data_IF_710078508204
#
_entry.id   IF_710078508204
#
_cell.length_a   1.000
_cell.length_b   1.000
_cell.length_c   1.000
_cell.angle_alpha   90.00
_cell.angle_beta   90.00
_cell.angle_gamma   90.00
#
_symmetry.space_group_name_H-M   'P 1'
#
loop_
_entity.id
_entity.type
_entity.pdbx_description
1 polymer ?
#
# COMPACT_ATOMS: atom_id res chain seq x y z
N UNK A 1 -4.18 -1.39 -9.84
CA UNK A 1 -3.10 -0.61 -9.60
C UNK A 1 -1.81 -1.14 -9.36
N UNK A 2 -1.66 -2.24 -9.11
CA UNK A 2 -0.22 -2.91 -8.87
C UNK A 2 0.27 -2.91 -10.55
N UNK A 3 -0.29 -3.46 -11.24
CA UNK A 3 0.67 -3.27 -12.56
C UNK A 3 0.77 -2.41 -13.11
N UNK A 4 0.18 -1.30 -12.93
CA UNK A 4 0.31 -0.07 -14.06
C UNK A 4 1.24 0.81 -13.32
N UNK A 5 1.67 0.57 -11.51
CA UNK A 5 2.11 1.05 -10.77
C UNK A 5 3.56 0.47 -11.09
N UNK A 6 3.80 -0.83 -11.37
CA UNK A 6 4.95 -1.36 -11.65
C UNK A 6 5.84 -1.04 -12.71
N UNK A 7 5.17 -1.25 -14.39
CA UNK A 7 4.65 -0.79 -15.32
C UNK A 7 5.76 0.72 -15.46
N UNK A 8 4.77 1.68 -14.64
CA UNK A 8 5.33 3.03 -14.69
C UNK A 8 6.55 3.17 -13.97
N UNK A 9 6.90 2.62 -12.85
CA UNK A 9 8.36 2.40 -11.83
C UNK A 9 9.09 2.10 -13.03
N UNK A 10 9.51 1.20 -13.67
CA UNK A 10 10.42 0.59 -14.67
C UNK A 10 10.22 1.22 -15.52
N UNK A 11 9.61 2.46 -16.11
CA UNK A 11 10.16 3.31 -17.29
C UNK A 11 10.78 4.35 -16.66
N UNK A 12 10.16 5.21 -15.31
CA UNK A 12 10.35 5.62 -14.67
C UNK A 12 12.16 5.69 -13.88
N UNK A 13 12.06 4.58 -13.55
CA UNK A 13 13.35 4.52 -13.11
C UNK A 13 14.50 4.49 -14.42
N UNK A 14 14.10 3.49 -15.19
CA UNK A 14 14.94 3.81 -16.87
C UNK A 14 15.37 5.04 -16.79
N UNK A 15 14.32 6.02 -16.92
CA UNK A 15 14.31 6.95 -17.65
C UNK A 15 15.50 8.19 -16.93
N UNK A 16 14.88 7.78 -15.60
CA UNK A 16 16.17 8.81 -14.63
C UNK A 16 17.64 8.23 -14.29
N UNK A 17 17.71 6.84 -14.68
CA UNK A 17 19.06 6.76 -15.19
C UNK A 17 19.59 7.22 -16.57
N UNK A 18 19.06 7.77 -17.72
CA UNK A 18 19.55 8.19 -18.83
C UNK A 18 19.24 9.55 -19.30
N UNK A 19 18.25 10.35 -18.28
CA UNK A 19 18.12 11.57 -18.14
C UNK A 19 18.87 12.23 -17.44
N UNK A 20 20.08 13.17 -18.39
CA UNK A 20 20.28 14.01 -17.61
C UNK A 20 20.48 15.37 -17.36
N UNK A 21 20.34 16.15 -16.36
CA UNK A 21 19.88 17.19 -16.36
C UNK A 21 20.28 17.78 -14.42
N UNK A 22 21.13 19.06 -14.46
CA UNK A 22 21.60 19.35 -12.70
C UNK A 22 22.89 18.77 -13.01
N UNK A 23 23.45 18.85 -11.18
CA UNK A 23 24.21 18.47 -10.42
C UNK A 23 24.11 17.95 -9.35
N UNK A 24 24.49 16.85 -8.93
CA UNK A 24 23.77 16.03 -7.18
C UNK A 24 24.87 17.20 -6.24
N UNK A 25 23.63 17.80 -5.43
CA UNK A 25 24.27 18.08 -4.33
C UNK A 25 25.21 18.02 -3.67
N UNK A 26 25.63 16.57 -3.63
CA UNK A 26 27.22 16.15 -3.24
C UNK A 26 28.61 16.15 -3.78
N UNK A 27 28.32 17.05 -4.79
CA UNK A 27 29.12 17.62 -6.17
C UNK A 27 29.06 16.91 -7.54
N UNK A 28 29.79 16.81 -8.24
CA UNK A 28 29.49 16.53 -9.65
C UNK A 28 30.18 14.75 -10.08
N UNK A 29 28.95 13.91 -10.54
CA UNK A 29 28.89 12.23 -9.99
C UNK A 29 29.82 12.18 -11.52
N UNK A 30 29.27 12.57 -12.68
CA UNK A 30 29.87 12.43 -13.88
C UNK A 30 30.82 13.62 -15.06
N UNK A 31 31.51 13.74 -14.68
CA UNK A 31 32.53 15.26 -15.08
C UNK A 31 32.37 14.89 -16.58
N UNK A 32 32.37 13.55 -17.00
CA UNK A 32 32.91 13.55 -18.79
C UNK A 32 31.39 14.05 -19.52
N UNK A 33 30.10 14.61 -18.42
CA UNK A 33 28.80 14.68 -19.02
C UNK A 33 28.69 16.44 -18.76
N UNK A 34 27.70 16.95 -19.73
CA UNK A 34 27.08 18.48 -19.64
C UNK A 34 26.69 18.18 -17.96
N UNK A 35 26.00 17.35 -17.63
CA UNK A 35 25.16 17.35 -16.37
C UNK A 35 25.03 15.97 -15.89
N UNK A 36 24.96 15.88 -14.72
CA UNK A 36 24.20 14.04 -14.29
C UNK A 36 23.17 13.28 -14.68
N UNK A 37 22.87 12.18 -14.43
CA UNK A 37 21.64 11.95 -14.76
C UNK A 37 20.64 11.76 -13.45
N UNK A 38 19.46 12.45 -13.68
CA UNK A 38 18.39 12.74 -12.43
C UNK A 38 18.42 11.94 -11.56
N UNK A 39 18.66 10.95 -11.54
CA UNK A 39 18.93 9.60 -10.38
C UNK A 39 19.76 10.06 -8.95
N UNK A 40 20.61 11.09 -9.44
CA UNK A 40 21.07 11.29 -8.38
C UNK A 40 20.93 12.53 -7.57
N UNK A 41 19.41 12.95 -7.37
CA UNK A 41 18.79 13.45 -6.88
C UNK A 41 17.92 13.31 -6.16
N UNK A 42 18.12 13.37 -4.70
CA UNK A 42 17.15 13.18 -3.72
C UNK A 42 15.81 12.60 -3.39
N UNK A 43 15.41 13.71 -4.16
CA UNK A 43 13.72 13.70 -4.65
C UNK A 43 13.53 12.70 -5.54
N UNK A 44 14.15 12.67 -6.65
CA UNK A 44 14.02 11.17 -7.76
C UNK A 44 14.08 10.35 -6.84
N UNK A 45 14.77 9.81 -6.23
CA UNK A 45 15.35 8.89 -5.23
C UNK A 45 14.13 8.74 -4.65
N UNK A 46 13.85 9.05 -3.65
CA UNK A 46 12.29 9.37 -3.20
C UNK A 46 11.29 9.20 -3.54
N UNK A 47 11.46 9.37 -4.95
CA UNK A 47 10.01 9.58 -5.60
C UNK A 47 10.03 7.34 -5.93
N UNK A 48 10.98 6.92 -7.02
CA UNK A 48 11.10 5.84 -6.94
C UNK A 48 11.51 4.84 -5.90
N UNK A 49 12.03 5.02 -4.86
CA UNK A 49 12.00 4.45 -3.17
C UNK A 49 10.64 3.81 -2.95
N UNK A 50 9.69 5.46 -3.18
CA UNK A 50 8.11 5.39 -2.51
C UNK A 50 7.03 4.18 -3.31
N UNK A 51 7.96 4.26 -4.79
CA UNK A 51 6.63 3.56 -5.85
C UNK A 51 7.49 2.29 -5.33
N UNK A 52 8.69 1.87 -5.31
CA UNK A 52 9.07 0.35 -5.53
C UNK A 52 8.42 -0.16 -4.17
N UNK A 53 8.91 0.15 -2.83
CA UNK A 53 8.49 -0.36 -1.84
C UNK A 53 6.74 -0.53 -1.40
N UNK A 54 6.13 0.44 -2.81
CA UNK A 54 4.29 0.24 -2.42
C UNK A 54 4.74 -1.20 -3.37
N UNK A 55 5.10 -1.17 -4.34
CA UNK A 55 5.25 -2.66 -5.55
C UNK A 55 5.63 -3.91 -4.45
N UNK A 56 6.64 -3.78 -3.84
CA UNK A 56 6.93 -5.15 -3.55
C UNK A 56 6.43 -5.50 -2.77
N UNK A 57 5.65 -4.62 -1.60
CA UNK A 57 4.83 -4.60 -0.13
C UNK A 57 3.44 -4.91 -0.55
N UNK A 58 2.95 -4.60 -1.67
CA UNK A 58 1.40 -4.97 -2.63
C UNK A 58 1.93 -6.17 -3.47
N UNK A 59 2.79 -6.57 -3.81
CA UNK A 59 2.19 -7.87 -4.63
C UNK A 59 2.95 -8.96 -3.08
N UNK A 60 3.22 -8.64 -2.08
CA UNK A 60 3.28 -9.67 -1.03
C UNK A 60 2.05 -9.47 -0.34
N UNK A 61 1.34 -8.80 -0.56
CA UNK A 61 -0.12 -8.70 0.27
C UNK A 61 -1.00 -9.40 -0.71
N UNK A 62 -0.82 -9.21 -1.90
CA UNK A 62 -1.81 -9.89 -3.02
C UNK A 62 -1.25 -11.41 -3.47
N UNK A 63 -0.16 -11.77 -3.42
CA UNK A 63 0.00 -12.94 -3.20
C UNK A 63 -0.30 -13.86 -1.65
N UNK A 64 0.00 -13.09 -0.89
CA UNK A 64 -0.77 -13.39 0.85
C UNK A 64 -1.96 -14.42 0.50
N UNK A 65 -2.72 -13.01 0.49
CA UNK A 65 -4.19 -13.22 -0.01
C UNK A 65 -4.81 -14.11 -0.50
N UNK A 66 -4.29 -14.47 -2.09
CA UNK A 66 -4.40 -15.51 -2.76
C UNK A 66 -4.05 -16.67 -2.47
N UNK A 67 -3.34 -16.94 -1.36
CA UNK A 67 -2.69 -17.86 -0.86
C UNK A 67 -3.88 -18.64 0.47
N UNK A 68 -4.78 -17.18 0.98
CA UNK A 68 -5.41 -17.68 1.77
C UNK A 68 -6.88 -18.43 1.38
N UNK A 69 -7.26 -17.79 0.21
CA UNK A 69 -8.29 -18.13 -0.93
C UNK A 69 -7.88 -19.55 -1.14
N UNK A 70 -7.23 -19.78 -1.67
CA UNK A 70 -6.67 -21.31 -2.09
C UNK A 70 -6.88 -22.43 -0.66
N UNK A 71 -6.49 -21.58 0.72
CA UNK A 71 -6.56 -22.28 2.06
C UNK A 71 -7.62 -22.58 2.26
N UNK A 72 -8.45 -21.64 1.70
CA UNK A 72 -10.08 -21.24 2.68
C UNK A 72 -11.06 -22.35 1.79
N UNK A 73 -10.86 -22.61 0.50
CA UNK A 73 -10.98 -23.70 -0.69
C UNK A 73 -10.79 -24.60 -0.27
N UNK A 74 -9.70 -25.39 0.03
CA UNK A 74 -8.93 -26.69 -0.22
C UNK A 74 -8.49 -27.09 0.89
N UNK A 75 -8.24 -26.24 1.97
CA UNK A 75 -7.59 -27.00 3.19
C UNK A 75 -7.94 -27.97 4.09
N UNK A 76 -7.24 -29.41 3.96
CA UNK A 76 -8.21 -30.20 4.69
C UNK A 76 -8.77 -29.92 6.07
N UNK A 77 -8.00 -29.42 6.92
CA UNK A 77 -8.60 -28.68 7.94
C UNK A 77 -9.21 -27.80 8.02
N UNK A 78 -10.75 -28.14 8.87
CA UNK A 78 -12.06 -27.19 8.71
C UNK A 78 -11.79 -25.65 9.26
N UNK A 79 -10.82 -25.66 10.18
CA UNK A 79 -10.51 -24.78 11.31
C UNK A 79 -9.46 -23.83 10.23
N UNK A 80 -8.49 -24.28 9.53
CA UNK A 80 -7.74 -23.44 8.57
C UNK A 80 -8.63 -23.08 7.76
N UNK A 81 -9.10 -23.35 6.84
CA UNK A 81 -10.24 -22.99 6.24
C UNK A 81 -11.15 -21.85 7.14
N UNK A 82 -11.37 -22.39 7.61
CA UNK A 82 -12.55 -20.83 8.43
C UNK A 82 -11.67 -19.83 8.76
N UNK A 83 -10.29 -19.81 9.42
CA UNK A 83 -9.68 -18.81 9.34
C UNK A 83 -9.36 -18.43 8.03
N UNK A 84 -8.71 -18.69 7.34
CA UNK A 84 -8.42 -18.15 6.04
C UNK A 84 -9.59 -17.33 5.60
N UNK A 85 -11.04 -18.43 5.57
CA UNK A 85 -12.22 -17.19 4.56
C UNK A 85 -12.34 -16.09 5.40
N UNK A 86 -12.13 -16.00 7.12
CA UNK A 86 -12.53 -15.03 7.77
C UNK A 86 -11.08 -13.97 7.82
N UNK A 87 -10.01 -14.01 6.90
CA UNK A 87 -8.95 -13.50 7.19
C UNK A 87 -9.06 -12.87 5.43
N UNK A 88 -9.31 -13.92 4.43
CA UNK A 88 -9.48 -12.87 3.28
C UNK A 88 -10.91 -11.65 3.46
N UNK A 89 -12.00 -12.22 4.09
CA UNK A 89 -12.87 -11.42 4.38
C UNK A 89 -12.60 -10.26 4.55
N UNK A 90 -11.85 -9.76 5.72
CA UNK A 90 -11.30 -8.86 6.45
C UNK A 90 -10.66 -8.21 5.49
N UNK A 91 -9.60 -8.60 4.57
CA UNK A 91 -8.26 -8.11 3.87
C UNK A 91 -9.20 -7.59 2.27
N UNK A 92 -9.83 -7.68 1.92
CA UNK A 92 -10.04 -8.18 0.79
C UNK A 92 -10.57 -6.13 0.54
N UNK A 93 -11.23 -5.76 1.20
CA UNK A 93 -12.00 -4.24 0.83
C UNK A 93 -10.43 -3.40 1.11
N UNK A 94 -9.60 -3.62 2.61
CA UNK A 94 -8.44 -3.23 2.01
C UNK A 94 -7.61 -3.27 1.10
N UNK A 95 -7.10 -4.21 0.74
CA UNK A 95 -6.44 -4.91 -0.85
C UNK A 95 -6.87 -4.23 -2.02
N UNK A 96 -8.31 -4.07 -2.37
CA UNK A 96 -8.98 -3.34 -3.43
C UNK A 96 -8.97 -1.63 -3.45
N UNK A 97 -8.83 -1.32 -1.98
CA UNK A 97 -8.83 0.02 -2.16
C UNK A 97 -7.34 1.01 -1.60
N UNK A 98 -6.92 0.28 -0.92
CA UNK A 98 -5.42 0.89 -0.49
C UNK A 98 -4.54 0.53 -1.65
N UNK A 99 -4.62 -0.38 -2.35
CA UNK A 99 -3.77 -1.29 -3.67
C UNK A 99 -4.24 0.29 -4.92
N UNK A 100 -5.48 0.31 -5.08
CA UNK A 100 -5.96 1.24 -6.13
C UNK A 100 -5.40 2.73 -5.87
N UNK A 101 -5.95 3.23 -4.90
CA UNK A 101 -5.35 4.55 -4.35
C UNK A 101 -3.83 4.68 -3.97
N UNK A 102 -3.09 3.76 -3.56
CA UNK A 102 -1.38 3.96 -3.64
C UNK A 102 -0.88 3.48 -5.20
N UNK A 103 -1.38 2.80 -5.95
CA UNK A 103 -1.28 2.46 -7.06
C UNK A 103 -0.82 3.92 -8.26
N UNK A 104 -2.39 4.63 -8.08
CA UNK A 104 -2.70 5.63 -8.52
C UNK A 104 -2.00 6.85 -7.92
N UNK A 105 -1.61 7.20 -7.02
CA UNK A 105 -0.14 7.73 -6.13
C UNK A 105 0.88 8.03 -7.03
N UNK A 106 1.07 6.17 -6.74
CA UNK A 106 2.67 5.99 -7.51
C UNK A 106 2.73 6.42 -9.28
N UNK A 107 1.83 5.72 -9.82
CA UNK A 107 1.82 6.29 -11.41
C UNK A 107 2.02 7.74 -11.49
N UNK A 108 1.00 8.58 -10.90
CA UNK A 108 1.68 10.16 -10.43
C UNK A 108 2.91 10.22 -10.11
N UNK A 109 3.47 10.25 -9.47
CA UNK A 109 5.23 9.87 -8.74
C UNK A 109 6.36 9.55 -10.09
N UNK A 110 5.53 8.13 -10.94
CA UNK A 110 6.68 7.97 -11.68
C UNK A 110 6.56 8.91 -13.11
N UNK A 111 5.42 9.52 -13.66
CA UNK A 111 4.93 10.72 -14.18
C UNK A 111 5.72 11.50 -13.87
N UNK A 112 5.96 11.69 -12.68
CA UNK A 112 6.72 13.16 -11.52
C UNK A 112 8.29 12.93 -12.36
N UNK A 113 8.68 12.18 -12.17
CA UNK A 113 10.03 11.72 -12.25
C UNK A 113 10.83 12.08 -14.02
N UNK A 114 9.57 12.03 -14.91
CA UNK A 114 9.49 12.51 -16.17
C UNK A 114 9.72 13.78 -16.38
N UNK A 115 8.98 15.07 -15.50
CA UNK A 115 8.88 16.16 -15.64
C UNK A 115 7.71 16.35 -16.56
N UNK A 116 7.80 17.57 -17.74
CA UNK A 116 7.21 18.06 -18.74
C UNK A 116 7.15 17.17 -19.46
N UNK A 117 8.01 16.01 -19.88
CA UNK A 117 8.48 14.73 -20.73
C UNK A 117 6.98 13.46 -20.60
N UNK A 118 6.86 13.46 -18.64
CA UNK A 118 5.66 12.58 -18.79
C UNK A 118 4.25 12.85 -18.66
N UNK A 119 4.13 14.52 -19.14
CA UNK A 119 2.98 14.96 -20.08
C UNK A 119 2.35 14.50 -21.65
N UNK A 120 3.47 14.57 -21.73
CA UNK A 120 3.52 14.14 -23.50
C UNK A 120 3.04 13.24 -23.27
N UNK A 121 2.25 12.68 -25.06
CA UNK A 121 2.15 11.39 -25.44
C UNK A 121 3.00 10.59 -26.02
N UNK A 122 4.26 11.32 -26.33
CA UNK A 122 4.93 10.65 -27.42
C UNK A 122 6.08 9.46 -25.83
N UNK A 123 5.82 9.89 -24.20
CA UNK A 123 6.11 9.25 -23.46
C UNK A 123 5.76 7.81 -22.51
N UNK A 124 4.28 8.10 -23.20
CA UNK A 124 3.35 7.59 -22.65
C UNK A 124 2.37 7.52 -21.15
N UNK A 125 3.76 7.59 -20.54
CA UNK A 125 3.60 7.70 -18.98
C UNK A 125 1.91 8.80 -18.63
N UNK A 126 1.09 9.64 -18.98
CA UNK A 126 -0.05 10.41 -18.75
C UNK A 126 -0.97 9.09 -18.85
N UNK A 127 -0.80 7.67 -20.18
CA UNK A 127 -1.79 7.26 -20.02
C UNK A 127 -2.18 6.24 -18.96
N UNK A 128 -0.78 5.84 -18.10
CA UNK A 128 -0.74 5.09 -17.09
C UNK A 128 -1.58 5.84 -16.07
N UNK A 129 -1.50 7.01 -15.80
CA UNK A 129 -2.20 7.83 -14.78
C UNK A 129 -3.87 7.68 -15.26
N UNK A 130 -3.80 7.75 -16.39
CA UNK A 130 -5.27 7.71 -16.87
C UNK A 130 -5.89 6.58 -16.93
N UNK A 131 -5.57 5.52 -16.95
CA UNK A 131 -5.71 4.09 -16.54
C UNK A 131 -5.92 3.44 -14.95
N UNK A 132 -5.23 4.29 -14.35
CA UNK A 132 -5.14 4.07 -12.81
C UNK A 132 -6.38 4.67 -12.16
N UNK A 133 -6.31 5.91 -12.80
CA UNK A 133 -7.58 6.38 -12.00
C UNK A 133 -9.35 5.74 -11.72
N UNK A 134 -9.69 4.79 -13.06
CA UNK A 134 -10.90 4.26 -12.83
C UNK A 134 -10.71 2.87 -11.86
N UNK A 135 -9.57 2.49 -11.55
CA UNK A 135 -9.28 1.98 -10.50
C UNK A 135 -10.19 1.96 -8.97
N UNK A 136 -9.96 3.29 -9.01
CA UNK A 136 -10.59 3.46 -7.46
C UNK A 136 -12.22 4.19 -7.73
N UNK A 137 -12.80 3.51 -8.74
CA UNK A 137 -14.18 4.12 -8.83
C UNK A 137 -14.70 3.02 -9.49
N UNK A 138 -14.64 2.06 -10.00
CA UNK A 138 -15.65 1.06 -10.27
C UNK A 138 -15.61 -0.14 -9.15
N UNK A 139 -16.24 -0.90 -9.05
CA UNK A 139 -16.36 -2.85 -8.42
C UNK A 139 -16.10 -1.78 -7.16
N UNK A 140 -17.27 -1.04 -6.58
CA UNK A 140 -16.81 -0.34 -5.16
C UNK A 140 -15.78 0.35 -5.29
N UNK A 141 -16.31 2.13 -5.31
CA UNK A 141 -15.42 2.98 -4.94
C UNK A 141 -14.52 2.88 -3.00
N UNK A 142 -13.11 3.50 -3.37
CA UNK A 142 -12.75 3.26 -2.32
C UNK A 142 -13.31 3.49 -0.70
N UNK A 143 -14.20 4.58 -0.84
CA UNK A 143 -14.72 5.02 0.37
C UNK A 143 -16.18 3.77 1.13
N UNK A 144 -16.72 2.98 -0.28
CA UNK A 144 -17.32 2.28 -0.49
C UNK A 144 -16.69 1.08 0.33
N UNK A 145 -15.37 0.49 -0.06
CA UNK A 145 -14.73 -0.30 0.90
C UNK A 145 -14.44 0.27 1.76
N UNK A 146 -13.92 1.14 2.64
CA UNK A 146 -13.76 1.75 3.37
C UNK A 146 -15.19 1.61 4.83
N UNK A 147 -16.46 2.23 3.98
CA UNK A 147 -17.39 1.71 4.93
C UNK A 147 -17.91 -0.05 5.04
N UNK A 148 -17.27 -0.47 4.21
CA UNK A 148 -17.45 -1.90 4.06
C UNK A 148 -16.71 -2.67 5.29
N UNK A 149 -15.27 -2.09 5.62
CA UNK A 149 -14.82 -2.36 6.55
C UNK A 149 -14.99 -2.13 7.88
N UNK A 150 -15.14 -0.82 7.96
CA UNK A 150 -15.71 -0.34 9.14
C UNK A 150 -17.07 -0.69 9.93
N UNK A 151 -18.04 -0.96 9.07
CA UNK A 151 -19.59 -0.98 9.14
C UNK A 151 -19.81 -2.62 9.53
N UNK A 152 -19.39 -3.00 8.44
CA UNK A 152 -19.14 -4.98 8.05
C UNK A 152 -18.33 -5.82 8.61
N UNK A 153 -16.93 -5.48 8.57
CA UNK A 153 -16.13 -6.23 8.44
C UNK A 153 -15.11 -6.34 9.79
N UNK A 154 -14.97 -5.48 10.66
CA UNK A 154 -15.14 -5.06 11.80
C UNK A 154 -15.73 -5.89 13.14
N UNK A 155 -16.65 -5.58 12.88
CA UNK A 155 -17.98 -6.03 14.31
C UNK A 155 -18.36 -8.15 13.75
N UNK A 156 -18.03 -8.01 12.57
CA UNK A 156 -18.56 -9.04 12.31
C UNK A 156 -18.04 -10.15 13.33
N UNK A 157 -18.85 -11.53 13.96
CA UNK A 157 -18.33 -12.79 14.81
C UNK A 157 -17.93 -11.81 15.60
N UNK A 158 -18.26 -10.45 16.14
CA UNK A 158 -17.79 -9.86 17.65
C UNK A 158 -16.01 -9.74 17.59
N UNK A 159 -15.61 -9.12 16.63
CA UNK A 159 -14.09 -8.76 16.04
C UNK A 159 -12.75 -10.38 15.70
N UNK A 160 -14.02 -11.39 15.37
CA UNK A 160 -13.46 -12.51 14.96
C UNK A 160 -12.34 -12.40 13.84
N UNK A 161 -13.22 -11.33 12.99
CA UNK A 161 -12.01 -11.24 11.77
C UNK A 161 -11.10 -10.87 11.45
N UNK A 162 -10.83 -9.40 12.57
CA UNK A 162 -10.03 -8.44 12.84
C UNK A 162 -8.41 -9.58 13.76
N UNK A 163 -9.50 -10.16 14.23
CA UNK A 163 -7.96 -11.20 15.42
C UNK A 163 -7.22 -11.82 14.47
N UNK A 164 -7.66 -12.09 13.04
CA UNK A 164 -7.04 -13.42 12.01
C UNK A 164 -5.66 -12.23 11.26
N UNK A 165 -5.90 -10.89 11.75
CA UNK A 165 -5.01 -10.30 11.25
C UNK A 165 -3.95 -9.19 12.50
N UNK A 166 -4.71 -9.04 13.44
CA UNK A 166 -3.66 -8.63 14.46
C UNK A 166 -3.26 -9.61 15.41
N UNK A 167 -3.33 -10.61 15.36
CA UNK A 167 -2.61 -11.80 16.48
C UNK A 167 -1.35 -12.09 15.97
N UNK A 168 -1.43 -12.31 14.69
CA UNK A 168 -0.04 -12.71 13.37
C UNK A 168 1.07 -11.61 13.33
N UNK A 169 0.61 -9.90 13.59
CA UNK A 169 1.34 -9.09 13.49
C UNK A 169 2.02 -8.97 14.54
N UNK A 170 1.07 -9.04 15.93
CA UNK A 170 1.72 -8.89 17.29
C UNK A 170 2.46 -9.95 17.27
N UNK A 171 2.65 -11.37 16.93
CA UNK A 171 3.02 -12.23 17.67
C UNK A 171 4.66 -11.97 16.66
N UNK A 172 4.23 -11.94 15.21
CA UNK A 172 5.77 -11.28 14.97
C UNK A 172 6.28 -10.00 15.20
N UNK A 173 5.76 -9.31 15.85
CA UNK A 173 6.57 -7.61 16.86
C UNK A 173 7.13 -8.45 17.70
N UNK A 174 6.77 -9.44 18.28
CA UNK A 174 7.18 -9.76 19.78
C UNK A 174 8.46 -10.87 19.35
N UNK A 175 8.34 -12.02 18.66
CA UNK A 175 9.77 -12.70 18.29
C UNK A 175 10.37 -12.08 17.23
N UNK A 176 10.63 -10.72 17.21
CA UNK A 176 11.70 -10.02 16.33
C UNK A 176 12.38 -8.60 16.91
N UNK A 177 11.12 -8.45 17.96
CA UNK A 177 11.87 -7.63 18.92
C UNK A 177 13.38 -7.16 18.73
N UNK A 178 13.95 -8.13 19.12
CA UNK A 178 15.32 -8.11 19.54
C UNK A 178 16.37 -8.72 18.33
N UNK A 179 15.80 -8.55 17.29
CA UNK A 179 16.49 -9.17 15.86
C UNK A 179 17.15 -7.85 15.72
N UNK A 180 18.32 -8.06 15.28
CA UNK A 180 19.44 -7.19 14.99
C UNK A 180 19.24 -6.65 13.51
N UNK A 181 19.12 -7.36 12.81
CA UNK A 181 18.70 -6.98 11.32
C UNK A 181 17.20 -6.32 10.81
N UNK A 182 16.32 -7.08 11.75
CA UNK A 182 15.05 -6.70 11.33
C UNK A 182 14.72 -5.32 12.40
N UNK A 183 15.28 -5.35 13.45
CA UNK A 183 14.73 -4.55 14.89
C UNK A 183 14.40 -2.85 14.38
N UNK A 184 15.01 -2.03 13.71
CA UNK A 184 14.44 -0.63 12.99
C UNK A 184 13.10 -1.21 12.39
N UNK A 185 12.73 -1.91 11.91
CA UNK A 185 11.41 -2.37 10.67
C UNK A 185 10.77 -2.60 11.56
N UNK A 186 11.02 -3.73 12.70
CA UNK A 186 10.12 -4.24 13.72
C UNK A 186 9.24 -3.03 14.58
N UNK A 187 10.63 -2.13 14.96
CA UNK A 187 10.07 -0.79 15.74
C UNK A 187 9.02 -0.04 15.08
N UNK A 188 9.43 0.21 13.41
CA UNK A 188 8.20 0.79 13.14
C UNK A 188 7.05 0.30 12.65
N UNK A 189 7.21 -0.86 12.25
CA UNK A 189 5.41 -1.69 12.18
C UNK A 189 5.13 -1.51 13.83
N UNK A 190 5.86 -1.59 15.11
CA UNK A 190 4.84 -1.86 16.31
C UNK A 190 4.22 -0.92 16.58
N UNK A 191 4.85 0.67 16.10
CA UNK A 191 4.67 2.29 16.28
C UNK A 191 3.16 2.04 14.96
N UNK A 192 3.10 1.73 14.52
CA UNK A 192 2.08 1.83 12.90
C UNK A 192 0.70 0.91 13.56
N UNK A 193 1.33 -0.01 14.03
CA UNK A 193 0.25 -1.49 14.50
C UNK A 193 -0.73 -0.75 15.80
N UNK A 194 0.36 -0.51 16.57
CA UNK A 194 -0.49 0.74 17.69
C UNK A 194 -1.21 1.67 17.43
N UNK A 195 -0.80 2.37 16.32
CA UNK A 195 -1.79 3.35 15.73
C UNK A 195 -3.04 2.98 15.10
N UNK A 196 -3.32 1.63 14.70
CA UNK A 196 -4.36 0.93 14.52
C UNK A 196 -4.66 0.46 15.65
N UNK A 197 -4.67 -0.12 16.09
CA UNK A 197 -5.25 -0.10 17.70
C UNK A 197 -5.80 0.51 17.92
N UNK A 198 -5.04 1.80 18.35
CA UNK A 198 -6.16 2.70 18.87
C UNK A 198 -7.01 3.37 18.20
N UNK A 199 -7.11 3.34 16.75
CA UNK A 199 -8.25 3.68 15.83
C UNK A 199 -8.90 2.86 15.83
N UNK A 200 -8.84 1.57 15.74
CA UNK A 200 -9.97 0.70 15.85
C UNK A 200 -10.43 0.97 17.27
N UNK A 201 -10.23 0.96 18.20
CA UNK A 201 -10.66 0.99 19.45
C UNK A 201 -11.86 2.52 19.50
N UNK A 202 -11.03 3.42 18.89
CA UNK A 202 -12.49 4.74 18.74
C UNK A 202 -13.43 4.86 18.10
N UNK A 203 -12.98 3.79 16.24
CA UNK A 203 -13.82 3.21 15.83
C UNK A 203 -15.03 2.23 16.20
N UNK A 204 -14.65 1.74 17.20
CA UNK A 204 -15.18 0.62 18.16
C UNK A 204 -16.42 1.56 19.10
N UNK A 205 -16.07 2.21 19.31
CA UNK A 205 -16.67 3.07 20.94
C UNK A 205 -17.34 4.07 20.40
N UNK A 206 -16.92 4.89 19.25
CA UNK A 206 -17.89 5.75 18.75
C UNK A 206 -18.80 5.07 18.11
N UNK A 207 -18.79 4.33 16.90
CA UNK A 207 -19.63 3.82 15.89
C UNK A 207 -20.68 3.11 16.70
N UNK A 208 -20.24 2.39 17.81
CA UNK A 208 -21.73 2.27 18.73
C UNK A 208 -22.58 3.34 18.88
N UNK A 209 -22.08 4.69 19.46
CA UNK A 209 -22.70 6.02 19.48
C UNK A 209 -23.01 6.37 18.23
N UNK A 210 -22.75 6.97 17.22
CA UNK A 210 -22.75 7.71 16.27
C UNK A 210 -22.03 7.04 15.03
N UNK A 211 -23.31 5.96 13.98
CA UNK A 211 -22.45 5.67 12.83
C UNK A 211 -21.85 6.47 12.06
N UNK A 212 -22.23 7.67 11.95
CA UNK A 212 -21.81 8.81 11.12
C UNK A 212 -20.27 8.94 11.46
N UNK A 213 -19.71 9.35 12.27
CA UNK A 213 -18.30 9.50 13.04
C UNK A 213 -17.20 8.35 12.82
N UNK A 214 -17.42 6.95 12.22
CA UNK A 214 -17.12 6.09 12.37
C UNK A 214 -17.25 5.94 10.10
N UNK A 215 -17.96 6.51 9.98
CA UNK A 215 -18.03 6.43 8.67
C UNK A 215 -17.19 7.39 8.24
N UNK A 216 -17.22 8.70 8.51
CA UNK A 216 -15.93 9.53 8.52
C UNK A 216 -15.08 9.53 8.72
N UNK A 217 -14.65 8.59 9.64
CA UNK A 217 -13.16 8.09 9.74
C UNK A 217 -12.37 6.91 8.97
N UNK A 218 -13.86 6.52 7.87
CA UNK A 218 -13.26 5.20 7.17
C UNK A 218 -12.43 4.89 6.77
N UNK A 219 -12.65 6.13 5.60
CA UNK A 219 -11.12 5.90 4.47
C UNK A 219 -9.80 6.25 5.19
N UNK A 220 -9.49 7.41 6.12
CA UNK A 220 -8.30 7.39 7.03
C UNK A 220 -7.99 6.12 7.49
N UNK A 221 -9.20 5.35 8.41
CA UNK A 221 -8.64 4.06 9.08
C UNK A 221 -8.50 2.89 7.89
N UNK A 222 -9.08 2.82 6.85
CA UNK A 222 -8.65 1.77 5.94
C UNK A 222 -7.27 1.94 5.50
N UNK A 223 -6.67 3.42 5.14
CA UNK A 223 -5.31 3.68 4.89
C UNK A 223 -4.48 3.34 5.69
N UNK A 224 -4.41 3.58 6.85
CA UNK A 224 -3.67 3.19 8.50
C UNK A 224 -3.82 1.40 7.94
N UNK A 225 -4.69 0.68 7.92
CA UNK A 225 -4.91 -0.34 7.80
C UNK A 225 -4.00 -1.26 6.72
N UNK A 226 -3.71 -0.59 5.32
CA UNK A 226 -3.08 -0.95 4.31
C UNK A 226 -1.54 -0.72 4.63
N UNK A 227 -1.22 0.49 5.39
CA UNK A 227 0.20 0.08 5.67
C UNK A 227 0.84 -0.44 7.15
N UNK A 228 0.16 -1.11 7.85
CA UNK A 228 0.77 -2.27 8.76
C UNK A 228 0.81 -3.11 7.96
#
# INVERSE_FOLDING_TARGET
GLGLSEVAYQNAASYAKGRIQGRALSGVTHPDKAADPIIVHPDVRRMLLNVRAFNEGARALAMWTALHIDLSERHPDETIRKNSDDLVGLIMPVLKAFLTDTGFESVNLALQCFGGHGYIREHGMEQFVRDARITQLYEGTSGIQALDLVGRKLPQGTGRLLRQFFHPVDQFIQENADDKELGDIVMNLAKSFARLQQATAWIAEKGLKDPMQAGAASSDYLKIFGHV
#
